data_IF_644161481925
#
_entry.id   IF_644161481925
#
_cell.length_a   1.000
_cell.length_b   1.000
_cell.length_c   1.000
_cell.angle_alpha   90.00
_cell.angle_beta   90.00
_cell.angle_gamma   90.00
#
_symmetry.space_group_name_H-M   'P 1'
#
loop_
_entity.id
_entity.type
_entity.pdbx_description
1 polymer ?
#
# COMPACT_ATOMS: atom_id res chain seq x y z
N UNK A 1 -22.55 -74.64 66.35
CA UNK A 1 -22.55 -73.72 64.59
C UNK A 1 -23.34 -72.73 65.14
N UNK A 2 -22.68 -71.66 65.84
CA UNK A 2 -22.89 -70.34 66.32
C UNK A 2 -21.46 -69.47 66.21
N UNK A 3 -21.18 -68.77 64.82
CA UNK A 3 -19.92 -67.77 64.97
C UNK A 3 -20.30 -66.89 63.35
N UNK A 4 -21.52 -66.94 62.76
CA UNK A 4 -21.41 -66.08 61.75
C UNK A 4 -21.86 -64.73 62.81
N UNK A 5 -20.37 -63.90 63.17
CA UNK A 5 -20.98 -63.00 63.59
C UNK A 5 -21.37 -61.78 63.80
N UNK A 6 -21.70 -60.87 64.40
CA UNK A 6 -22.52 -59.77 64.08
C UNK A 6 -21.80 -58.55 63.16
N UNK A 7 -20.12 -59.05 63.24
CA UNK A 7 -19.35 -58.22 62.67
C UNK A 7 -19.19 -58.37 60.71
N UNK A 8 -19.76 -59.47 60.53
CA UNK A 8 -20.13 -59.57 59.05
C UNK A 8 -21.16 -58.98 58.57
N UNK A 9 -22.30 -58.95 58.97
CA UNK A 9 -23.02 -58.12 58.93
C UNK A 9 -23.29 -56.49 58.36
N UNK A 10 -22.23 -55.93 59.59
CA UNK A 10 -21.65 -54.43 59.83
C UNK A 10 -20.56 -54.74 58.67
N UNK A 11 -20.01 -55.49 58.53
CA UNK A 11 -19.23 -55.07 56.97
C UNK A 11 -19.31 -55.58 55.94
N UNK A 12 -20.57 -56.14 55.34
CA UNK A 12 -21.53 -56.40 54.41
C UNK A 12 -22.52 -55.01 54.22
N UNK A 13 -22.86 -54.75 54.75
CA UNK A 13 -23.56 -53.22 55.30
C UNK A 13 -22.50 -52.12 54.61
N UNK A 14 -21.22 -52.11 55.31
CA UNK A 14 -20.51 -50.86 54.93
C UNK A 14 -20.18 -51.00 53.38
N UNK A 15 -19.40 -52.11 53.53
CA UNK A 15 -19.21 -52.47 51.57
C UNK A 15 -20.35 -51.97 51.04
N UNK A 16 -21.44 -52.70 51.20
CA UNK A 16 -23.02 -52.22 49.96
C UNK A 16 -22.84 -50.69 50.13
N UNK A 17 -22.66 -49.38 51.17
CA UNK A 17 -23.26 -48.37 51.38
C UNK A 17 -21.82 -47.79 50.77
N UNK A 18 -20.69 -48.50 50.54
CA UNK A 18 -19.70 -47.77 49.46
C UNK A 18 -19.81 -47.97 48.54
N UNK A 19 -20.07 -49.48 48.16
CA UNK A 19 -20.24 -49.53 46.44
C UNK A 19 -21.76 -48.63 46.44
N UNK A 20 -22.56 -48.80 46.89
CA UNK A 20 -23.71 -48.30 46.17
C UNK A 20 -23.40 -46.30 46.35
N UNK A 21 -22.81 -45.98 46.84
CA UNK A 21 -22.85 -44.39 47.31
C UNK A 21 -21.69 -44.14 45.89
N UNK A 22 -20.61 -44.71 45.66
CA UNK A 22 -19.80 -44.91 44.36
C UNK A 22 -20.30 -44.98 43.07
N UNK A 23 -21.15 -45.75 43.44
CA UNK A 23 -22.01 -45.82 41.80
C UNK A 23 -22.83 -44.91 41.31
N UNK A 24 -23.70 -44.24 42.77
CA UNK A 24 -24.64 -43.11 42.64
C UNK A 24 -23.60 -41.74 41.96
N UNK A 25 -22.88 -41.73 42.78
CA UNK A 25 -22.37 -40.54 42.32
C UNK A 25 -21.20 -40.58 40.60
N UNK A 26 -21.17 -41.90 40.77
CA UNK A 26 -20.79 -41.95 38.91
C UNK A 26 -21.56 -42.26 37.86
N UNK A 27 -22.51 -41.91 38.33
CA UNK A 27 -24.13 -41.89 37.52
C UNK A 27 -24.33 -40.27 37.40
N UNK A 28 -24.27 -39.76 38.61
CA UNK A 28 -24.68 -38.57 38.44
C UNK A 28 -23.54 -37.57 37.61
N UNK A 29 -22.24 -37.87 37.76
CA UNK A 29 -21.14 -37.53 37.08
C UNK A 29 -21.21 -37.54 35.70
N UNK A 30 -21.38 -38.78 35.08
CA UNK A 30 -21.94 -39.27 33.86
C UNK A 30 -22.95 -37.94 33.09
N UNK A 31 -24.33 -37.82 34.05
CA UNK A 31 -25.30 -36.84 33.80
C UNK A 31 -24.60 -35.50 33.75
N UNK A 32 -23.94 -35.04 34.26
CA UNK A 32 -23.45 -34.04 34.18
C UNK A 32 -22.24 -33.92 32.97
N UNK A 33 -21.69 -34.77 32.91
CA UNK A 33 -20.66 -34.69 31.52
C UNK A 33 -21.17 -34.88 30.51
N UNK A 34 -22.44 -35.50 30.36
CA UNK A 34 -23.13 -35.51 29.01
C UNK A 34 -24.18 -33.85 28.53
N UNK A 35 -24.32 -33.77 30.04
CA UNK A 35 -24.85 -32.61 29.76
C UNK A 35 -24.13 -31.41 29.81
N UNK A 36 -23.16 -30.87 29.80
CA UNK A 36 -22.23 -30.03 29.91
C UNK A 36 -21.57 -29.93 28.33
N UNK A 37 -20.99 -31.78 27.99
CA UNK A 37 -20.99 -31.83 26.44
C UNK A 37 -21.95 -31.33 25.52
N UNK A 38 -23.06 -31.58 25.93
CA UNK A 38 -24.20 -31.05 24.98
C UNK A 38 -24.20 -29.26 24.62
N UNK A 39 -24.52 -28.47 26.07
CA UNK A 39 -23.92 -27.31 26.01
C UNK A 39 -22.74 -26.51 25.81
N UNK A 40 -21.46 -27.04 25.63
CA UNK A 40 -20.92 -26.79 24.77
C UNK A 40 -20.87 -27.12 23.59
N UNK A 41 -21.36 -27.67 22.89
CA UNK A 41 -22.06 -28.18 21.33
C UNK A 41 -22.63 -26.89 20.87
N UNK A 42 -23.64 -26.75 21.54
CA UNK A 42 -24.45 -25.70 21.30
C UNK A 42 -23.88 -24.06 21.67
N UNK A 43 -23.13 -23.48 22.69
CA UNK A 43 -21.81 -22.83 22.58
C UNK A 43 -21.02 -22.62 21.42
N UNK A 44 -19.94 -23.60 21.31
CA UNK A 44 -19.47 -23.74 19.71
C UNK A 44 -20.18 -23.14 18.72
N UNK A 45 -21.29 -23.93 18.22
CA UNK A 45 -22.27 -23.09 17.14
C UNK A 45 -22.54 -21.62 17.29
N UNK A 46 -23.13 -21.13 18.49
CA UNK A 46 -23.63 -20.00 18.13
C UNK A 46 -22.18 -18.86 18.53
N UNK A 47 -20.55 -19.24 18.81
CA UNK A 47 -19.49 -18.86 18.71
C UNK A 47 -18.97 -18.53 17.58
N UNK A 48 -19.52 -19.91 16.66
CA UNK A 48 -19.25 -20.03 15.27
C UNK A 48 -19.94 -19.35 14.05
N UNK A 49 -21.16 -19.26 14.43
CA UNK A 49 -21.87 -17.87 13.97
C UNK A 49 -21.69 -16.52 14.29
N UNK A 50 -21.23 -16.36 15.14
CA UNK A 50 -20.85 -15.19 16.00
C UNK A 50 -19.61 -14.83 14.87
N UNK A 51 -18.80 -15.30 14.45
CA UNK A 51 -17.75 -15.36 13.53
C UNK A 51 -18.38 -15.25 12.07
N UNK A 52 -18.96 -15.68 11.55
CA UNK A 52 -19.22 -15.97 10.37
C UNK A 52 -20.26 -14.34 10.54
N UNK A 53 -20.66 -14.52 10.74
CA UNK A 53 -22.06 -13.02 10.90
C UNK A 53 -20.85 -11.79 10.49
N UNK A 54 -19.20 -11.71 11.45
CA UNK A 54 -18.69 -10.52 11.49
C UNK A 54 -17.63 -10.97 10.03
N UNK A 55 -17.96 -12.15 9.81
CA UNK A 55 -17.31 -12.16 7.80
C UNK A 55 -17.87 -11.54 7.01
N UNK A 56 -19.05 -12.01 7.05
CA UNK A 56 -20.79 -11.57 6.67
C UNK A 56 -20.37 -9.69 6.63
N UNK A 57 -20.43 -9.08 7.53
CA UNK A 57 -20.35 -7.65 7.76
C UNK A 57 -18.79 -7.20 7.35
N UNK A 58 -18.06 -7.56 7.29
CA UNK A 58 -16.95 -7.30 6.42
C UNK A 58 -16.65 -7.32 5.36
N UNK A 59 -17.47 -8.65 4.70
CA UNK A 59 -17.32 -8.44 3.25
C UNK A 59 -18.72 -7.51 2.37
N UNK A 60 -19.58 -6.92 3.08
CA UNK A 60 -20.09 -6.24 2.94
C UNK A 60 -19.18 -4.67 2.37
N UNK A 61 -18.47 -4.35 3.57
CA UNK A 61 -17.37 -3.60 3.82
C UNK A 61 -16.64 -3.15 4.97
N UNK A 62 -15.09 -3.67 4.70
CA UNK A 62 -14.56 -3.90 5.26
C UNK A 62 -14.46 -2.35 6.95
N UNK A 63 -14.57 -1.40 6.21
CA UNK A 63 -15.07 -0.11 7.36
C UNK A 63 -16.35 -0.26 8.37
N UNK A 64 -16.89 -1.39 8.20
CA UNK A 64 -18.45 -1.59 8.84
C UNK A 64 -17.64 -1.91 10.36
N UNK A 65 -16.34 -2.65 10.42
CA UNK A 65 -15.62 -3.24 11.29
C UNK A 65 -15.09 -1.93 12.16
N UNK A 66 -15.99 -1.56 12.67
CA UNK A 66 -15.55 -0.68 14.21
C UNK A 66 -15.19 -1.19 15.22
N UNK A 67 -13.80 -0.79 15.84
CA UNK A 67 -13.45 -1.91 17.09
C UNK A 67 -14.68 -1.56 18.52
N UNK A 68 -14.63 -2.52 19.09
CA UNK A 68 -15.48 -2.52 20.26
C UNK A 68 -15.36 -3.32 21.14
N UNK A 69 -15.41 -3.38 22.35
CA UNK A 69 -14.71 -4.01 23.68
C UNK A 69 -16.22 -5.49 23.79
N UNK A 70 -17.44 -4.83 23.40
CA UNK A 70 -18.75 -5.66 23.29
C UNK A 70 -19.73 -5.69 22.02
N UNK A 71 -20.14 -5.67 21.59
CA UNK A 71 -21.29 -6.23 20.68
C UNK A 71 -22.41 -7.19 20.43
N UNK A 72 -23.41 -7.05 20.00
CA UNK A 72 -24.07 -8.40 19.71
C UNK A 72 -24.14 -7.99 18.05
N UNK A 73 -25.24 -8.96 17.60
CA UNK A 73 -25.45 -9.05 15.83
C UNK A 73 -26.51 -9.52 15.96
N UNK A 74 -27.13 -8.34 14.42
CA UNK A 74 -28.41 -8.64 14.05
C UNK A 74 -28.74 -8.48 12.77
N UNK A 75 -29.99 -8.71 12.17
CA UNK A 75 -30.28 -9.21 11.06
C UNK A 75 -30.85 -7.63 10.45
N UNK A 76 -30.46 -6.51 9.50
CA UNK A 76 -31.10 -6.09 8.92
C UNK A 76 -31.41 -6.66 7.68
N UNK A 77 -32.74 -7.30 7.58
CA UNK A 77 -33.12 -7.84 6.05
C UNK A 77 -32.37 -9.23 6.16
N UNK A 78 -31.44 -8.94 5.24
CA UNK A 78 -31.20 -10.03 4.74
C UNK A 78 -29.22 -10.24 4.87
N UNK A 79 -28.87 -9.49 5.45
CA UNK A 79 -28.06 -8.75 5.66
C UNK A 79 -27.46 -9.04 7.32
N UNK A 80 -26.14 -9.05 8.05
CA UNK A 80 -25.40 -9.18 9.11
C UNK A 80 -25.60 -7.51 9.04
N UNK A 81 -25.71 -6.99 10.83
CA UNK A 81 -25.00 -5.93 11.44
C UNK A 81 -24.99 -6.04 12.89
N UNK A 82 -24.20 -5.35 13.18
CA UNK A 82 -23.97 -4.88 14.65
C UNK A 82 -25.12 -3.92 15.27
N UNK A 83 -25.51 -4.64 16.35
CA UNK A 83 -26.42 -4.31 17.15
C UNK A 83 -26.67 -5.00 18.67
N UNK A 84 -27.01 -3.87 19.49
CA UNK A 84 -27.39 -4.34 20.70
C UNK A 84 -25.81 -4.32 21.50
N UNK A 85 -25.60 -5.00 22.73
CA UNK A 85 -24.33 -5.05 23.34
C UNK A 85 -23.92 -6.49 23.50
N UNK A 86 -24.84 -6.96 23.49
CA UNK A 86 -24.69 -9.29 23.42
C UNK A 86 -26.14 -9.62 22.44
N UNK A 87 -26.05 -11.05 21.98
CA UNK A 87 -26.87 -11.63 21.87
C UNK A 87 -27.23 -12.73 22.76
N UNK A 88 -28.78 -12.62 23.25
CA UNK A 88 -29.11 -13.71 24.14
C UNK A 88 -30.02 -14.58 23.78
N UNK A 89 -29.46 -16.20 23.46
CA UNK A 89 -30.35 -17.08 22.89
C UNK A 89 -30.63 -18.34 24.28
N UNK A 90 -31.88 -18.79 23.96
CA UNK A 90 -32.58 -19.62 24.91
C UNK A 90 -32.50 -21.27 24.02
N UNK A 91 -32.02 -22.33 24.56
CA UNK A 91 -31.57 -23.28 23.47
C UNK A 91 -33.14 -23.79 24.64
N UNK A 92 -33.11 -24.19 26.01
CA UNK A 92 -33.87 -24.70 26.68
C UNK A 92 -34.55 -23.96 28.06
N UNK A 93 -36.14 -24.28 28.10
CA UNK A 93 -36.79 -23.51 29.58
C UNK A 93 -35.62 -23.38 30.59
N UNK A 94 -34.15 -23.15 31.10
CA UNK A 94 -33.73 -22.96 32.01
C UNK A 94 -32.26 -22.42 31.56
N UNK A 95 -31.82 -22.96 30.31
CA UNK A 95 -30.46 -22.02 30.03
C UNK A 95 -30.26 -21.08 29.18
N UNK A 96 -29.69 -19.82 29.37
CA UNK A 96 -29.19 -18.67 28.21
C UNK A 96 -28.04 -18.79 27.74
N UNK A 97 -27.60 -18.45 27.06
CA UNK A 97 -26.29 -18.66 26.06
C UNK A 97 -25.94 -16.69 25.66
N UNK A 98 -25.11 -16.31 26.36
CA UNK A 98 -24.93 -14.92 26.01
C UNK A 98 -23.72 -14.92 25.00
N UNK A 99 -23.81 -14.02 23.87
CA UNK A 99 -22.62 -14.23 22.76
C UNK A 99 -22.14 -12.69 22.87
N UNK A 100 -20.85 -12.51 22.97
CA UNK A 100 -20.69 -11.34 22.87
C UNK A 100 -19.07 -11.12 21.84
N UNK A 101 -19.52 -10.32 20.75
CA UNK A 101 -18.20 -10.15 19.91
C UNK A 101 -17.47 -8.51 20.41
N UNK A 102 -16.35 -9.19 20.21
CA UNK A 102 -15.55 -8.32 20.13
C UNK A 102 -14.31 -7.93 19.05
N UNK A 103 -14.07 -6.55 18.28
CA UNK A 103 -13.66 -5.95 17.14
C UNK A 103 -12.20 -5.28 18.04
N UNK A 104 -11.19 -5.80 17.79
CA UNK A 104 -9.78 -5.10 17.91
C UNK A 104 -8.79 -4.89 16.52
N UNK A 105 -8.64 -4.11 16.84
CA UNK A 105 -7.10 -3.50 16.14
C UNK A 105 -5.53 -4.62 16.66
N UNK A 106 -4.84 -4.86 15.67
CA UNK A 106 -4.14 -5.64 15.53
C UNK A 106 -2.54 -4.37 15.27
N UNK A 107 -1.42 -5.00 16.00
CA UNK A 107 -0.39 -4.06 15.77
C UNK A 107 0.74 -5.35 15.15
N UNK A 108 1.75 -4.63 14.12
CA UNK A 108 2.81 -5.55 13.99
C UNK A 108 4.30 -5.37 14.62
N UNK A 109 5.35 -6.21 14.76
CA UNK A 109 6.24 -6.29 15.41
C UNK A 109 7.46 -5.21 14.04
N UNK A 110 7.12 -5.44 12.55
CA UNK A 110 7.31 -4.78 11.49
C UNK A 110 6.28 -3.34 10.80
N UNK A 111 6.49 -2.73 9.71
CA UNK A 111 6.03 -1.97 9.19
C UNK A 111 4.88 -3.10 8.45
N UNK A 112 3.92 -3.20 8.66
CA UNK A 112 2.49 -3.60 7.58
C UNK A 112 2.61 -3.63 6.14
N UNK A 113 2.63 -4.14 5.65
CA UNK A 113 2.04 -5.37 6.08
C UNK A 113 2.84 -6.85 6.35
N UNK A 114 3.91 -6.61 6.54
CA UNK A 114 5.50 -7.03 7.51
C UNK A 114 5.29 -7.37 8.58
N UNK A 115 5.88 -8.40 8.91
CA UNK A 115 6.17 -8.19 10.29
C UNK A 115 4.55 -9.54 11.04
N UNK A 116 4.86 -9.84 12.64
CA UNK A 116 4.13 -10.71 12.69
C UNK A 116 3.20 -9.87 13.60
N UNK A 117 1.45 -9.80 14.07
CA UNK A 117 1.13 -9.53 15.29
C UNK A 117 1.26 -9.83 16.38
N UNK A 118 2.05 -9.18 17.27
CA UNK A 118 2.20 -8.73 18.77
C UNK A 118 1.17 -8.28 19.62
N UNK A 119 0.68 -8.81 20.82
CA UNK A 119 -0.06 -8.27 21.99
C UNK A 119 0.15 -6.77 22.31
N UNK A 120 1.36 -6.55 22.65
CA UNK A 120 1.72 -5.21 22.98
C UNK A 120 3.26 -4.51 22.58
N UNK A 121 2.68 -3.53 22.36
CA UNK A 121 3.78 -3.07 21.34
C UNK A 121 3.56 -2.62 19.56
N UNK A 122 4.62 -2.63 18.81
CA UNK A 122 4.47 -2.76 17.52
C UNK A 122 3.66 -1.07 16.56
N UNK A 123 3.57 -1.23 15.44
CA UNK A 123 2.83 -0.71 14.71
C UNK A 123 1.51 -0.86 14.13
N UNK A 124 0.61 -0.53 14.60
CA UNK A 124 -0.88 -0.09 14.09
C UNK A 124 -1.16 -0.74 12.66
N UNK A 125 -1.81 -1.91 11.94
CA UNK A 125 -1.80 -2.80 11.33
C UNK A 125 -3.32 -2.07 10.80
N UNK A 126 -3.39 -1.01 9.67
CA UNK A 126 -4.54 -0.41 9.22
C UNK A 126 -6.10 -1.80 8.34
N UNK A 127 -5.23 -3.01 8.12
CA UNK A 127 -5.73 -3.75 7.27
C UNK A 127 -6.57 -5.07 7.82
N UNK A 128 -5.80 -5.59 9.40
CA UNK A 128 -6.01 -6.92 9.88
C UNK A 128 -6.67 -5.64 11.03
N UNK A 129 -7.80 -6.72 11.17
CA UNK A 129 -8.84 -6.72 12.84
C UNK A 129 -8.99 -8.34 13.44
N UNK A 130 -8.74 -8.34 14.76
CA UNK A 130 -8.88 -9.38 15.83
C UNK A 130 -10.76 -9.24 15.50
N UNK A 131 -11.18 -10.38 16.12
CA UNK A 131 -12.39 -10.60 16.01
C UNK A 131 -12.42 -11.80 16.83
N UNK A 132 -12.91 -11.72 18.33
CA UNK A 132 -13.22 -12.74 19.17
C UNK A 132 -14.67 -12.56 19.76
N UNK A 133 -15.37 -14.17 19.47
CA UNK A 133 -16.75 -14.20 19.85
C UNK A 133 -16.28 -15.16 21.37
N UNK A 134 -17.75 -14.41 22.14
CA UNK A 134 -17.20 -15.28 23.39
C UNK A 134 -18.74 -15.62 23.32
N UNK A 135 -19.23 -16.61 24.02
CA UNK A 135 -20.41 -17.28 25.00
C UNK A 135 -20.16 -17.76 26.18
N UNK A 136 -20.98 -17.06 26.63
CA UNK A 136 -21.30 -17.38 28.28
C UNK A 136 -22.65 -17.96 29.00
N UNK A 137 -22.32 -19.25 29.60
CA UNK A 137 -23.53 -20.01 29.79
C UNK A 137 -23.43 -19.88 31.45
N UNK A 138 -24.71 -20.61 32.02
CA UNK A 138 -24.67 -20.93 33.21
C UNK A 138 -24.96 -22.51 33.38
N UNK A 139 -24.03 -23.73 33.66
CA UNK A 139 -24.30 -24.48 34.04
C UNK A 139 -25.29 -24.65 35.07
N UNK A 140 -24.83 -24.50 36.05
CA UNK A 140 -26.15 -24.40 37.26
C UNK A 140 -25.97 -23.02 38.15
N UNK A 141 -26.95 -22.59 38.71
CA UNK A 141 -26.59 -21.13 39.37
C UNK A 141 -25.06 -20.96 40.20
N UNK A 142 -24.24 -21.45 40.19
CA UNK A 142 -23.44 -21.27 40.96
C UNK A 142 -21.91 -21.97 40.34
N UNK A 143 -22.41 -22.05 39.00
CA UNK A 143 -21.09 -22.37 37.69
C UNK A 143 -21.80 -21.66 36.63
N UNK A 144 -20.68 -20.69 36.34
CA UNK A 144 -20.80 -20.25 34.88
C UNK A 144 -19.36 -20.86 33.76
N UNK A 145 -19.88 -20.80 32.79
CA UNK A 145 -18.94 -21.66 31.54
C UNK A 145 -18.67 -20.73 30.82
N UNK A 146 -17.72 -20.82 29.57
CA UNK A 146 -17.51 -19.78 28.69
C UNK A 146 -16.80 -20.00 27.71
N UNK A 147 -16.75 -19.98 26.09
CA UNK A 147 -15.97 -20.37 25.16
C UNK A 147 -15.91 -19.28 24.30
N UNK A 148 -14.20 -18.92 23.95
CA UNK A 148 -13.77 -18.28 22.91
C UNK A 148 -13.48 -18.59 21.60
N UNK A 149 -14.08 -18.19 20.50
CA UNK A 149 -13.61 -18.11 19.42
C UNK A 149 -12.72 -16.63 18.86
N UNK A 150 -11.73 -16.67 18.33
CA UNK A 150 -10.74 -16.01 17.72
C UNK A 150 -11.04 -16.25 16.54
N UNK A 151 -10.99 -14.97 15.38
CA UNK A 151 -10.32 -14.85 13.50
C UNK A 151 -10.11 -13.75 13.72
N UNK A 152 -8.83 -13.74 12.62
CA UNK A 152 -8.12 -12.33 12.13
C UNK A 152 -9.18 -11.96 10.68
N UNK A 153 -9.40 -11.25 10.66
CA UNK A 153 -9.96 -11.10 9.10
C UNK A 153 -9.29 -9.55 8.80
N UNK A 154 -8.81 -9.65 7.43
CA UNK A 154 -8.21 -8.57 6.79
C UNK A 154 -9.17 -7.60 5.48
N UNK A 155 -8.45 -6.79 5.32
CA UNK A 155 -9.24 -5.90 4.06
C UNK A 155 -8.68 -6.23 2.71
N UNK A 156 -9.27 -7.73 2.14
CA UNK A 156 -8.53 -8.20 0.97
C UNK A 156 -9.27 -7.51 -0.44
N UNK A 157 -9.78 -6.61 -0.14
CA UNK A 157 -10.42 -5.67 -1.39
C UNK A 157 -9.58 -4.43 -1.72
N UNK A 158 -8.67 -3.96 -0.21
CA UNK A 158 -8.23 -2.96 -0.63
C UNK A 158 -7.09 -3.27 -2.13
N UNK A 159 -6.58 -2.55 -2.85
CA UNK A 159 -5.67 -2.43 -3.78
C UNK A 159 -4.55 -2.53 -3.15
N UNK A 160 -3.71 -3.79 -3.56
CA UNK A 160 -2.39 -3.71 -3.05
C UNK A 160 -1.53 -2.56 -3.65
N UNK A 161 -1.16 -1.80 -2.63
CA UNK A 161 -0.57 -0.31 -3.40
C UNK A 161 0.97 -1.11 -4.37
N UNK A 162 0.98 -1.09 -5.42
CA UNK A 162 1.98 -1.77 -6.26
C UNK A 162 2.60 -1.01 -6.64
N UNK A 163 3.79 0.03 -6.18
CA UNK A 163 4.22 1.59 -6.25
C UNK A 163 4.68 1.34 -7.69
N UNK A 164 4.74 2.50 -8.37
CA UNK A 164 4.64 3.22 -9.56
C UNK A 164 5.71 2.24 -10.22
N UNK A 165 5.84 1.86 -11.59
CA UNK A 165 6.26 1.21 -12.10
C UNK A 165 6.65 2.06 -13.38
N UNK A 166 8.09 2.08 -14.14
CA UNK A 166 8.73 2.57 -15.40
C UNK A 166 8.13 1.69 -16.19
N UNK A 167 7.44 2.04 -17.56
CA UNK A 167 6.77 1.43 -18.44
C UNK A 167 7.78 1.09 -20.11
N UNK A 168 8.28 3.00 -20.09
CA UNK A 168 9.32 3.00 -21.29
C UNK A 168 9.68 4.29 -21.32
N UNK A 169 10.44 4.23 -22.98
CA UNK A 169 10.97 6.00 -22.88
C UNK A 169 11.40 5.94 -24.34
N UNK A 170 11.09 7.10 -25.14
CA UNK A 170 11.52 6.82 -26.58
C UNK A 170 12.53 8.86 -26.07
N UNK A 171 13.45 8.88 -27.02
CA UNK A 171 13.93 10.29 -27.06
C UNK A 171 14.18 10.48 -28.63
N UNK A 172 14.56 11.79 -28.91
CA UNK A 172 14.91 12.37 -30.00
C UNK A 172 15.76 13.64 -29.87
N UNK A 173 16.77 13.63 -30.97
CA UNK A 173 17.31 15.37 -30.91
C UNK A 173 16.94 16.06 -32.36
N UNK A 174 17.73 17.39 -32.49
CA UNK A 174 17.20 17.54 -33.44
C UNK A 174 18.23 19.42 -33.41
N UNK A 175 19.04 19.78 -35.08
CA UNK A 175 19.63 20.53 -35.39
C UNK A 175 18.57 21.99 -35.50
N UNK A 176 18.63 22.84 -35.04
CA UNK A 176 18.08 23.97 -35.72
C UNK A 176 16.82 23.88 -35.68
N UNK A 177 15.99 22.51 -35.30
CA UNK A 177 14.36 22.16 -35.47
C UNK A 177 13.81 22.92 -35.33
N UNK A 178 12.48 23.14 -35.82
CA UNK A 178 11.28 24.33 -35.57
C UNK A 178 9.98 23.40 -35.00
N UNK A 179 9.90 21.71 -35.22
CA UNK A 179 8.87 21.08 -35.01
C UNK A 179 9.45 19.84 -34.68
N UNK A 180 8.70 18.70 -33.83
CA UNK A 180 9.09 17.41 -33.38
C UNK A 180 7.81 17.02 -32.90
N UNK A 181 8.05 15.59 -32.42
CA UNK A 181 7.18 14.85 -31.53
C UNK A 181 7.87 14.32 -31.10
N UNK A 182 6.62 14.35 -29.51
CA UNK A 182 7.27 13.38 -28.24
C UNK A 182 6.33 11.96 -28.52
N UNK A 183 6.97 11.00 -28.86
CA UNK A 183 6.15 10.00 -29.11
C UNK A 183 6.26 8.58 -27.81
N UNK A 184 5.51 8.12 -27.72
CA UNK A 184 5.31 7.18 -27.02
C UNK A 184 5.85 5.51 -26.74
N UNK A 185 6.86 5.66 -25.96
CA UNK A 185 6.69 4.00 -25.79
C UNK A 185 6.36 3.26 -25.84
N UNK A 186 6.18 1.60 -26.29
CA UNK A 186 5.56 0.80 -26.29
C UNK A 186 4.78 0.55 -25.08
N UNK A 187 3.96 -0.53 -24.92
CA UNK A 187 3.33 -1.17 -23.41
C UNK A 187 2.49 -0.02 -22.63
N UNK A 188 3.07 1.20 -22.78
CA UNK A 188 1.57 1.94 -22.28
C UNK A 188 0.34 1.69 -22.23
N UNK A 189 -0.56 2.43 -21.55
CA UNK A 189 -1.83 2.07 -21.21
C UNK A 189 -2.71 3.05 -20.83
N UNK A 190 -4.10 3.17 -21.17
CA UNK A 190 -4.72 4.23 -20.28
C UNK A 190 -4.66 4.27 -19.22
N UNK A 191 -4.26 5.83 -18.32
CA UNK A 191 -4.48 5.91 -17.33
C UNK A 191 -2.67 6.49 -16.36
N UNK A 192 -1.97 5.61 -17.76
CA UNK A 192 -0.56 5.94 -17.53
C UNK A 192 -0.37 7.59 -17.33
N UNK A 193 0.80 7.65 -16.56
CA UNK A 193 1.19 8.81 -16.73
C UNK A 193 2.28 8.97 -17.18
N UNK A 194 2.33 9.97 -19.06
CA UNK A 194 3.75 10.50 -19.71
C UNK A 194 4.31 11.25 -19.12
N UNK A 195 5.42 11.48 -18.52
CA UNK A 195 6.27 12.51 -18.39
C UNK A 195 7.33 12.64 -19.36
N UNK A 196 7.14 14.16 -20.17
CA UNK A 196 7.47 14.98 -21.08
C UNK A 196 8.39 15.72 -20.94
N UNK A 197 9.76 15.40 -21.63
CA UNK A 197 11.27 16.58 -21.32
C UNK A 197 11.61 16.71 -22.36
N UNK A 198 11.80 18.59 -22.41
CA UNK A 198 12.83 18.95 -23.58
C UNK A 198 13.79 19.87 -23.13
N UNK A 199 14.67 19.71 -23.38
CA UNK A 199 16.10 20.93 -23.32
C UNK A 199 16.38 21.30 -25.01
N UNK A 200 16.73 22.89 -25.02
CA UNK A 200 17.79 23.09 -25.73
C UNK A 200 18.51 24.01 -25.37
N UNK A 201 19.69 24.06 -26.56
CA UNK A 201 20.75 24.37 -26.28
C UNK A 201 20.98 26.27 -25.93
N UNK A 202 19.87 26.55 -26.66
CA UNK A 202 19.68 28.35 -27.03
C UNK A 202 18.40 28.33 -26.20
N UNK A 203 18.98 29.51 -24.94
CA UNK A 203 17.48 30.07 -24.26
C UNK A 203 16.59 30.79 -24.71
N UNK A 204 16.40 32.02 -25.56
CA UNK A 204 15.67 32.60 -26.61
C UNK A 204 14.93 31.71 -26.98
N UNK A 205 15.21 30.27 -27.50
CA UNK A 205 14.65 28.95 -28.31
C UNK A 205 13.41 28.64 -27.86
N UNK A 206 12.21 29.20 -28.22
CA UNK A 206 10.53 28.66 -27.42
C UNK A 206 10.16 28.08 -27.32
N UNK A 207 9.75 26.63 -27.04
CA UNK A 207 9.06 25.66 -27.15
C UNK A 207 7.13 26.32 -26.86
N UNK A 208 6.49 25.18 -28.20
CA UNK A 208 4.75 25.75 -27.97
C UNK A 208 4.57 24.54 -28.19
N UNK A 209 3.86 24.15 -26.64
CA UNK A 209 2.86 22.82 -26.87
C UNK A 209 1.73 22.51 -27.11
N UNK A 210 1.00 21.69 -26.98
CA UNK A 210 -0.30 21.30 -27.80
C UNK A 210 -0.45 21.40 -25.98
N UNK A 211 -1.83 21.84 -25.86
CA UNK A 211 -2.89 22.18 -24.79
C UNK A 211 -3.07 20.86 -24.34
N UNK A 212 -2.91 19.77 -24.43
CA UNK A 212 -3.07 18.76 -23.89
C UNK A 212 -2.33 18.17 -22.84
N UNK A 213 -1.06 18.76 -22.98
CA UNK A 213 0.32 18.53 -22.20
C UNK A 213 -0.05 19.59 -20.83
N UNK A 214 0.63 19.56 -19.58
CA UNK A 214 0.63 20.17 -18.44
C UNK A 214 1.95 20.74 -18.37
N UNK A 215 2.18 21.45 -18.59
CA UNK A 215 3.72 22.37 -17.71
C UNK A 215 3.80 22.17 -16.80
N UNK A 216 5.05 21.64 -15.76
CA UNK A 216 5.38 21.42 -14.82
C UNK A 216 6.78 22.58 -14.42
N UNK A 217 7.46 22.51 -15.46
CA UNK A 217 8.13 23.07 -15.00
C UNK A 217 8.80 23.89 -16.37
N UNK A 218 8.91 25.11 -16.43
CA UNK A 218 9.62 25.42 -17.95
C UNK A 218 10.44 26.78 -17.84
N UNK A 219 12.24 26.90 -17.58
CA UNK A 219 12.35 28.18 -17.43
C UNK A 219 14.05 28.09 -18.19
N UNK A 220 14.62 29.69 -18.30
CA UNK A 220 15.53 29.78 -18.87
C UNK A 220 16.31 31.21 -18.60
N UNK A 221 17.91 30.75 -19.12
CA UNK A 221 19.23 31.29 -18.84
C UNK A 221 20.08 31.77 -20.01
N UNK A 222 20.40 32.81 -19.80
CA UNK A 222 21.26 33.34 -20.82
C UNK A 222 22.48 32.21 -20.67
N UNK A 223 23.18 31.59 -21.28
CA UNK A 223 24.27 30.33 -21.03
C UNK A 223 24.27 29.17 -20.30
N UNK A 224 22.58 29.15 -20.21
CA UNK A 224 22.63 27.47 -19.40
C UNK A 224 21.33 26.38 -20.64
N UNK A 225 20.96 27.45 -21.57
CA UNK A 225 19.89 27.15 -22.29
C UNK A 225 18.09 27.33 -21.77
N UNK A 226 17.23 26.16 -22.65
CA UNK A 226 16.17 25.99 -21.49
C UNK A 226 15.34 24.65 -21.34
N UNK A 227 15.18 24.38 -20.56
CA UNK A 227 14.35 23.20 -20.06
C UNK A 227 13.13 23.36 -19.83
N UNK A 228 12.33 22.30 -20.36
CA UNK A 228 10.78 22.08 -20.20
C UNK A 228 10.37 20.47 -19.73
N UNK A 229 9.83 21.01 -18.37
CA UNK A 229 8.90 19.38 -18.04
C UNK A 229 7.42 19.56 -17.90
N UNK A 230 6.84 18.99 -18.30
CA UNK A 230 5.61 18.71 -18.28
C UNK A 230 5.09 17.23 -18.22
N UNK A 231 3.92 17.02 -17.98
CA UNK A 231 3.09 15.42 -18.18
C UNK A 231 1.68 15.31 -18.81
N UNK A 232 1.26 14.16 -19.03
CA UNK A 232 -0.13 14.20 -19.57
C UNK A 232 -0.30 12.53 -18.72
N UNK A 233 -1.69 13.09 -18.40
CA UNK A 233 -2.58 10.92 -17.93
C UNK A 233 -3.26 10.67 -19.62
N UNK A 234 -2.54 9.27 -19.74
CA UNK A 234 -2.93 8.84 -21.13
C UNK A 234 -4.18 8.71 -21.24
N UNK A 235 -4.72 8.81 -22.46
CA UNK A 235 -6.21 8.38 -22.47
C UNK A 235 -6.11 7.35 -24.30
N UNK A 236 -6.76 6.53 -24.25
CA UNK A 236 -7.01 5.90 -25.46
C UNK A 236 -7.08 6.43 -26.45
N UNK A 237 -6.09 6.15 -27.92
CA UNK A 237 -5.91 6.76 -29.15
C UNK A 237 -4.91 7.93 -28.76
N UNK A 238 -4.13 7.96 -27.77
CA UNK A 238 -2.85 8.64 -27.70
C UNK A 238 -1.56 8.39 -28.14
N UNK A 239 -0.97 8.91 -29.03
CA UNK A 239 -0.06 8.09 -29.87
C UNK A 239 1.26 9.02 -29.79
N UNK A 240 1.35 10.29 -30.48
CA UNK A 240 2.45 11.08 -30.69
C UNK A 240 1.86 12.99 -29.95
N UNK A 241 2.69 13.69 -30.05
CA UNK A 241 2.52 14.86 -29.28
C UNK A 241 3.61 15.62 -30.33
N UNK A 242 2.52 16.81 -30.92
CA UNK A 242 3.54 17.21 -31.99
C UNK A 242 3.77 18.63 -31.48
N UNK A 243 5.11 19.30 -30.93
CA UNK A 243 5.66 20.51 -30.41
C UNK A 243 6.07 21.28 -32.02
N UNK A 244 6.58 22.50 -31.69
CA UNK A 244 6.75 23.46 -32.62
C UNK A 244 7.49 24.40 -31.45
N UNK A 245 8.46 25.29 -32.11
CA UNK A 245 9.50 26.09 -31.22
C UNK A 245 9.79 27.38 -32.45
N UNK A 246 10.28 28.27 -32.13
CA UNK A 246 11.02 29.33 -32.72
C UNK A 246 12.72 28.73 -33.55
N UNK A 247 12.64 29.76 -34.49
CA UNK A 247 13.92 29.21 -35.27
C UNK A 247 15.21 30.03 -33.90
N UNK A 248 16.09 29.13 -34.12
CA UNK A 248 17.47 29.70 -33.43
C UNK A 248 18.71 29.11 -34.67
N UNK A 249 19.69 29.54 -34.57
CA UNK A 249 21.06 28.82 -34.98
C UNK A 249 21.79 28.58 -34.35
N UNK A 250 22.66 27.19 -34.55
CA UNK A 250 23.16 26.67 -33.88
C UNK A 250 23.13 26.13 -32.27
N UNK A 251 21.69 25.25 -32.89
CA UNK A 251 20.67 25.20 -31.56
C UNK A 251 20.48 23.72 -31.76
N UNK A 252 20.92 22.89 -30.82
CA UNK A 252 20.52 21.32 -30.41
C UNK A 252 19.45 21.80 -29.29
N UNK A 253 18.39 20.64 -29.91
CA UNK A 253 17.07 20.22 -29.62
C UNK A 253 16.99 18.83 -29.07
N UNK A 254 16.68 18.35 -27.58
CA UNK A 254 16.25 17.11 -27.01
C UNK A 254 15.79 16.94 -26.79
N UNK A 255 14.40 15.94 -26.89
CA UNK A 255 13.79 15.83 -26.06
C UNK A 255 13.30 14.32 -25.80
N UNK A 256 12.49 13.95 -24.96
CA UNK A 256 11.45 12.75 -24.90
C UNK A 256 10.55 12.84 -23.69
N UNK A 257 9.94 11.37 -23.92
CA UNK A 257 9.20 10.87 -22.75
C UNK A 257 9.42 9.73 -22.09
N UNK A 258 8.97 9.90 -20.67
CA UNK A 258 9.06 8.69 -19.67
C UNK A 258 7.98 8.17 -19.20
N UNK A 259 7.67 7.08 -19.41
CA UNK A 259 5.96 6.37 -18.97
C UNK A 259 6.23 5.78 -17.80
N UNK A 260 5.04 6.28 -16.90
CA UNK A 260 5.12 5.22 -15.24
C UNK A 260 3.54 5.34 -15.16
N UNK A 261 3.22 3.91 -14.56
CA UNK A 261 2.16 3.01 -14.32
C UNK A 261 1.82 3.34 -12.39
N UNK A 262 0.60 3.14 -12.24
CA UNK A 262 0.68 3.40 -10.63
C UNK A 262 0.61 4.53 -10.59
N UNK A 263 0.52 5.89 -10.95
CA UNK A 263 0.76 7.23 -10.31
C UNK A 263 -0.80 8.12 -10.31
N UNK A 264 -0.94 8.59 -8.82
CA UNK A 264 -1.76 9.02 -8.28
C UNK A 264 -2.44 10.22 -9.67
N UNK A 265 -3.34 10.15 -10.66
CA UNK A 265 -3.51 11.06 -11.25
C UNK A 265 -5.22 12.14 -10.75
N UNK A 266 -5.04 12.02 -9.55
CA UNK A 266 -6.13 13.16 -9.05
C UNK A 266 -5.46 14.48 -9.10
N UNK A 267 -5.69 15.28 -9.06
CA UNK A 267 -4.88 16.64 -10.00
C UNK A 267 -3.36 16.43 -10.10
N UNK A 268 -2.71 16.99 -9.47
CA UNK A 268 -1.13 16.88 -10.03
C UNK A 268 -0.69 15.88 -9.62
N UNK A 269 0.16 15.25 -10.81
CA UNK A 269 0.76 13.49 -10.31
C UNK A 269 2.20 13.58 -9.47
N UNK A 270 2.81 15.64 -9.52
CA UNK A 270 3.89 15.46 -8.60
C UNK A 270 3.55 15.72 -7.26
N UNK A 271 4.04 15.25 -6.34
CA UNK A 271 4.19 15.92 -5.04
C UNK A 271 5.17 17.18 -4.87
N UNK A 272 3.94 18.25 -4.11
CA UNK A 272 4.83 19.57 -3.66
C UNK A 272 5.94 20.03 -3.58
N UNK A 273 7.09 18.75 -3.02
CA UNK A 273 8.24 18.97 -3.11
C UNK A 273 9.30 18.59 -4.15
N UNK A 274 8.60 18.53 -5.25
CA UNK A 274 9.35 18.26 -6.51
C UNK A 274 9.90 19.52 -6.65
N UNK A 275 10.36 20.69 -6.02
CA UNK A 275 11.34 21.68 -6.01
C UNK A 275 11.11 22.93 -7.80
N UNK A 276 11.78 23.34 -7.41
CA UNK A 276 12.40 24.05 -8.80
C UNK A 276 13.58 23.78 -9.44
N UNK A 277 13.60 23.93 -10.60
CA UNK A 277 15.00 23.85 -11.14
C UNK A 277 15.91 24.53 -10.49
N UNK A 278 17.19 24.13 -10.55
CA UNK A 278 18.73 24.41 -10.28
C UNK A 278 19.40 24.76 -11.87
N UNK A 279 20.72 25.16 -11.74
CA UNK A 279 21.45 25.74 -12.67
C UNK A 279 22.81 25.42 -12.27
N UNK A 280 23.70 24.65 -13.11
CA UNK A 280 25.04 24.60 -12.35
C UNK A 280 25.94 25.29 -13.49
N UNK A 281 27.00 25.42 -13.23
CA UNK A 281 28.07 26.44 -14.14
C UNK A 281 29.16 25.23 -13.84
N UNK A 282 29.64 25.64 -15.85
CA UNK A 282 31.29 24.96 -15.93
C UNK A 282 31.38 23.60 -14.87
N UNK A 283 30.17 22.54 -15.12
CA UNK A 283 30.37 21.32 -14.89
C UNK A 283 30.29 20.38 -15.20
N UNK A 284 30.72 18.88 -15.44
CA UNK A 284 31.04 17.88 -15.86
C UNK A 284 29.67 17.00 -16.07
N UNK A 285 29.73 17.30 -14.09
CA UNK A 285 28.46 15.88 -13.38
C UNK A 285 27.54 16.70 -12.58
N UNK A 286 26.75 17.20 -13.39
CA UNK A 286 25.81 17.74 -13.06
C UNK A 286 24.92 17.21 -12.15
N UNK A 287 24.49 17.97 -10.65
CA UNK A 287 24.01 17.20 -9.11
C UNK A 287 22.77 17.83 -8.98
N UNK A 288 21.54 16.48 -9.42
CA UNK A 288 20.16 17.39 -8.76
C UNK A 288 20.02 17.80 -7.27
N UNK A 289 19.25 18.34 -7.48
CA UNK A 289 18.60 19.10 -5.98
C UNK A 289 18.12 18.09 -5.22
N UNK A 290 18.04 17.31 -3.79
CA UNK A 290 17.78 16.64 -2.62
C UNK A 290 16.07 17.06 -2.70
N UNK A 291 15.46 16.28 -2.84
CA UNK A 291 13.75 15.85 -2.16
C UNK A 291 13.16 15.38 -0.91
N UNK A 292 12.31 15.71 -0.83
CA UNK A 292 11.30 14.56 0.78
C UNK A 292 10.25 14.44 0.23
N UNK A 293 10.14 12.69 -0.27
CA UNK A 293 8.83 11.82 -0.35
C UNK A 293 8.26 12.02 0.99
N UNK A 294 7.17 12.41 0.42
CA UNK A 294 5.67 12.70 1.58
C UNK A 294 5.14 10.97 1.59
N UNK A 295 4.86 9.98 -0.01
CA UNK A 295 4.29 9.36 -0.15
C UNK A 295 5.21 7.82 -0.18
N UNK A 296 5.18 6.94 0.63
CA UNK A 296 6.12 5.48 0.40
C UNK A 296 5.66 4.78 -0.88
N UNK A 297 6.21 4.26 -1.39
CA UNK A 297 6.62 3.96 -3.27
C UNK A 297 6.54 5.01 -4.11
N UNK A 298 6.78 6.32 -4.13
CA UNK A 298 6.83 7.58 -4.97
C UNK A 298 8.29 7.09 -5.86
N UNK A 299 8.25 7.97 -6.91
CA UNK A 299 9.56 7.97 -7.69
C UNK A 299 10.21 9.26 -7.82
N UNK A 300 11.46 8.87 -7.53
CA UNK A 300 12.18 10.23 -7.58
C UNK A 300 12.83 10.58 -9.36
N UNK A 301 12.48 11.30 -9.85
CA UNK A 301 12.56 11.61 -11.31
C UNK A 301 13.69 12.77 -11.04
N UNK A 302 15.20 12.84 -11.30
CA UNK A 302 16.13 13.46 -11.86
C UNK A 302 16.07 14.09 -12.95
N UNK A 303 16.02 15.03 -13.69
CA UNK A 303 16.26 15.57 -14.95
C UNK A 303 17.81 16.34 -14.61
N UNK A 304 17.92 16.62 -16.21
CA UNK A 304 19.29 17.76 -16.56
C UNK A 304 18.94 17.33 -18.30
N UNK A 305 19.61 19.09 -18.27
CA UNK A 305 19.88 19.22 -19.28
C UNK A 305 21.53 20.47 -19.80
N UNK A 306 22.13 20.25 -20.52
CA UNK A 306 23.38 20.98 -20.66
C UNK A 306 24.08 21.06 -21.68
N UNK A 307 24.54 22.06 -22.33
CA UNK A 307 25.51 22.67 -23.37
C UNK A 307 26.49 22.25 -24.01
N UNK A 308 26.57 21.01 -23.39
CA UNK A 308 27.58 20.02 -24.03
C UNK A 308 27.07 18.42 -24.18
N UNK A 309 28.32 18.13 -25.02
CA UNK A 309 27.88 16.48 -25.34
C UNK A 309 28.11 15.37 -24.80
N UNK A 310 27.40 14.34 -24.26
CA UNK A 310 28.38 13.16 -23.53
C UNK A 310 28.51 12.34 -24.25
N UNK A 311 29.77 11.65 -24.66
CA UNK A 311 29.27 10.33 -25.49
C UNK A 311 29.37 9.01 -24.96
N UNK A 312 28.64 9.21 -23.84
CA UNK A 312 27.32 8.10 -22.99
C UNK A 312 27.56 9.10 -21.57
N UNK A 313 26.03 8.67 -21.20
CA UNK A 313 24.97 9.82 -20.28
C UNK A 313 25.31 8.46 -19.07
N UNK A 314 25.85 8.19 -17.95
CA UNK A 314 25.33 7.74 -16.68
C UNK A 314 24.53 7.78 -15.93
N UNK A 315 23.32 7.80 -15.53
CA UNK A 315 22.81 8.31 -13.83
C UNK A 315 23.31 7.81 -12.71
N UNK A 316 22.56 8.48 -12.14
CA UNK A 316 23.25 8.91 -10.78
C UNK A 316 23.50 7.44 -9.90
N UNK A 317 23.56 6.93 -9.26
CA UNK A 317 24.49 5.39 -8.56
C UNK A 317 22.87 5.18 -7.71
N UNK A 318 22.52 4.03 -8.03
CA UNK A 318 21.08 2.96 -7.27
C UNK A 318 19.86 3.76 -8.46
N UNK A 319 19.86 4.49 -9.23
CA UNK A 319 19.26 5.34 -10.61
C UNK A 319 18.81 4.59 -11.62
N UNK A 320 18.04 4.36 -12.34
CA UNK A 320 17.67 3.60 -13.74
C UNK A 320 17.30 4.86 -14.94
N UNK A 321 17.59 4.45 -16.07
CA UNK A 321 17.42 5.29 -17.35
C UNK A 321 15.91 5.69 -17.02
N UNK A 322 15.28 6.61 -17.79
CA UNK A 322 13.96 6.59 -17.71
C UNK A 322 14.45 7.78 -19.41
N UNK A 323 15.41 7.14 -19.96
CA UNK A 323 15.67 8.42 -21.39
C UNK A 323 16.55 9.43 -21.69
N UNK A 324 17.81 9.60 -22.35
CA UNK A 324 18.19 10.59 -22.51
C UNK A 324 19.00 10.41 -23.41
N UNK A 325 19.45 11.48 -24.21
CA UNK A 325 20.46 11.81 -25.20
C UNK A 325 21.42 12.80 -25.30
N UNK A 326 21.87 12.62 -26.46
CA UNK A 326 23.12 13.89 -26.80
C UNK A 326 23.18 13.96 -28.62
N UNK A 327 23.85 14.93 -28.63
CA UNK A 327 24.32 15.56 -30.23
C UNK A 327 24.99 16.77 -30.12
N UNK A 328 26.25 16.64 -30.75
CA UNK A 328 27.19 17.59 -31.64
C UNK A 328 26.19 19.05 -32.50
N UNK A 329 25.03 17.87 -33.12
CA UNK A 329 24.94 18.78 -34.21
C UNK A 329 23.94 19.65 -34.06
N UNK A 330 24.69 20.99 -34.22
CA UNK A 330 23.67 22.56 -33.78
C UNK A 330 24.62 23.00 -32.12
N UNK A 331 25.89 22.32 -32.32
CA UNK A 331 26.44 22.98 -30.93
C UNK A 331 26.35 21.76 -29.80
N UNK A 332 27.25 21.41 -28.90
CA UNK A 332 27.04 19.82 -28.39
C UNK A 332 25.71 20.79 -27.05
N UNK A 333 25.27 19.67 -27.08
CA UNK A 333 23.99 19.66 -25.84
C UNK A 333 23.85 17.85 -25.66
N UNK A 334 23.21 17.77 -24.64
CA UNK A 334 23.25 16.19 -23.25
C UNK A 334 21.72 17.08 -22.68
N UNK A 335 20.67 15.83 -22.62
CA UNK A 335 19.38 15.43 -21.62
C UNK A 335 19.18 14.33 -21.24
N UNK A 336 18.55 14.57 -20.45
CA UNK A 336 17.78 13.11 -19.66
C UNK A 336 17.66 12.75 -18.60
N UNK A 337 16.39 12.18 -18.72
CA UNK A 337 16.05 11.30 -17.00
C UNK A 337 16.40 10.18 -16.78
N UNK A 338 16.25 9.87 -14.47
CA UNK A 338 16.43 9.00 -14.67
C UNK A 338 15.18 8.85 -13.50
N UNK A 339 15.30 7.23 -13.02
CA UNK A 339 14.22 7.23 -11.67
C UNK A 339 14.76 6.61 -10.87
N UNK A 340 14.26 7.20 -9.80
CA UNK A 340 14.17 5.61 -8.16
C UNK A 340 13.17 5.55 -7.84
N UNK A 341 12.74 3.98 -7.39
CA UNK A 341 11.83 3.65 -6.57
C UNK A 341 11.83 3.76 -4.99
N UNK A 342 11.28 5.09 -4.57
CA UNK A 342 11.78 5.25 -3.00
C UNK A 342 10.30 4.34 -1.99
N UNK A 343 11.11 3.11 -1.61
CA UNK A 343 10.26 2.27 -0.94
C UNK A 343 9.33 2.95 0.24
N UNK A 344 9.89 3.73 1.31
CA UNK A 344 10.05 4.19 2.41
C UNK A 344 9.50 6.15 2.24
N UNK A 345 8.37 7.11 2.80
CA UNK A 345 8.55 8.33 2.78
C UNK A 345 10.11 8.63 3.10
N UNK A 346 10.45 10.27 2.51
CA UNK A 346 11.91 10.31 3.31
C UNK A 346 12.69 10.97 2.45
N UNK A 347 13.61 11.69 3.23
CA UNK A 347 14.74 12.33 2.22
C UNK A 347 15.40 11.27 1.11
N UNK A 348 16.13 11.75 0.19
CA UNK A 348 16.22 11.17 -1.02
C UNK A 348 17.17 12.35 -1.97
N UNK A 349 18.52 12.03 -2.08
CA UNK A 349 19.15 13.13 -2.76
C UNK A 349 19.59 11.94 -3.93
N UNK A 350 19.42 12.46 -5.18
CA UNK A 350 19.70 11.67 -6.60
C UNK A 350 21.31 11.42 -6.56
N UNK A 351 21.95 12.60 -6.34
CA UNK A 351 23.33 12.18 -6.27
C UNK A 351 23.47 12.94 -8.52
N UNK A 352 25.02 12.97 -8.38
CA UNK A 352 25.52 13.71 -9.50
C UNK A 352 25.47 12.55 -10.71
N UNK A 353 25.06 12.73 -11.70
CA UNK A 353 25.33 12.28 -13.38
C UNK A 353 26.87 12.23 -13.41
N UNK A 354 27.09 10.96 -14.41
CA UNK A 354 28.15 10.90 -14.35
C UNK A 354 28.69 10.41 -15.96
N UNK A 355 29.47 10.75 -16.97
CA UNK A 355 29.57 10.65 -18.35
C UNK A 355 31.01 10.44 -18.85
N UNK A 356 31.19 10.16 -19.59
CA UNK A 356 32.48 9.88 -20.32
C UNK A 356 32.25 11.35 -21.38
N UNK A 357 33.83 11.83 -21.51
CA UNK A 357 33.92 12.80 -22.35
C UNK A 357 33.61 14.04 -22.54
N UNK A 358 32.94 14.23 -21.70
CA UNK A 358 32.35 15.35 -21.28
C UNK A 358 33.68 16.92 -20.66
N UNK A 359 33.55 17.96 -21.04
CA UNK A 359 33.99 19.01 -20.45
C UNK A 359 33.47 19.72 -19.39
N UNK A 360 33.73 20.51 -18.21
CA UNK A 360 32.37 21.50 -17.55
C UNK A 360 31.54 22.27 -18.84
N UNK A 361 30.26 22.24 -18.58
CA UNK A 361 29.63 23.23 -19.06
C UNK A 361 28.31 23.66 -18.21
N UNK A 362 27.57 24.71 -18.79
CA UNK A 362 26.64 25.29 -18.10
C UNK A 362 25.50 24.38 -18.30
N UNK A 363 24.41 24.82 -17.67
CA UNK A 363 22.86 23.74 -17.66
C UNK A 363 22.12 24.02 -16.73
N UNK A 364 21.00 23.10 -16.56
CA UNK A 364 19.43 22.83 -15.63
C UNK A 364 19.76 21.48 -15.17
N UNK A 365 19.54 21.63 -13.89
CA UNK A 365 19.29 20.29 -13.18
C UNK A 365 17.33 20.57 -12.31
N UNK A 366 16.79 19.23 -12.21
CA UNK A 366 15.57 19.24 -11.42
C UNK A 366 15.22 17.65 -10.77
N UNK A 367 14.60 18.01 -9.54
CA UNK A 367 13.89 16.25 -9.04
C UNK A 367 12.77 16.64 -8.99
N UNK A 368 11.83 15.75 -9.79
CA UNK A 368 10.78 15.39 -9.46
C UNK A 368 9.95 14.44 -8.62
N UNK A 369 9.10 14.55 -7.79
CA UNK A 369 8.46 13.05 -7.13
C UNK A 369 7.38 12.97 -7.34
N UNK A 370 6.72 12.04 -8.18
CA UNK A 370 5.63 11.12 -8.56
C UNK A 370 5.13 10.60 -7.30
N UNK A 371 3.60 10.82 -6.80
CA UNK A 371 2.99 9.76 -5.83
C UNK A 371 2.37 9.00 -6.43
N UNK A 372 2.20 7.00 -6.53
CA UNK A 372 2.03 6.98 -6.22
C UNK A 372 0.15 6.49 -5.73
N UNK A 373 -0.76 5.80 -6.43
CA UNK A 373 -1.84 5.74 -6.16
C UNK A 373 -2.46 5.58 -4.57
#
# INVERSE_FOLDING_TARGET
MKGFSLLEVILAVALFLTLTTGSLTLIVHSYNSNRLGGEFSVASQFASEGIEAVKSIKNQAYANLVNSSGTGIDRAGSIWVFGGANDTFTHNSGDNFVRTIKVESVNRDGTPPDGNIVATGGTLDPDTKKITSTVTWNFNSARSESLNFVAYLSDWRKPIATGIEFIGSATSTGNNTTSGSFTLPSGWQSGDTAVFWWYTRTNTKTIILPATLTQKQQVNASGFGRIYVGYRVLQSGDSTFAWTSSSATNSTVIWGTSVFRGVDTTGDPFEAQSGAPGTFTNNSSPDPPAVITVTSNAVVLPVFGKNNDYSGITVPAGYTSAGSDSSAAGGDASAGVAYFKKATAGSEDPGAWSAAGASGDDGYVWTGVLKPI
#
